data_IF_333299359189
#
_entry.id   IF_333299359189
#
_cell.length_a   1.000
_cell.length_b   1.000
_cell.length_c   1.000
_cell.angle_alpha   90.00
_cell.angle_beta   90.00
_cell.angle_gamma   90.00
#
_symmetry.space_group_name_H-M   'P 1'
#
loop_
_entity.id
_entity.type
_entity.pdbx_description
1 polymer ?
#
# COMPACT_ATOMS: atom_id res chain seq x y z
N UNK A 1 10.81 -1.88 10.09
CA UNK A 1 12.01 -2.09 10.12
C UNK A 1 12.89 -0.63 10.60
N UNK A 2 12.51 0.72 9.69
CA UNK A 2 12.68 1.73 9.60
C UNK A 2 11.45 3.07 9.11
N UNK A 3 10.72 2.64 10.25
CA UNK A 3 9.56 3.79 10.32
C UNK A 3 10.35 5.41 9.79
N UNK A 4 11.01 5.73 10.25
CA UNK A 4 11.28 6.98 9.76
C UNK A 4 11.98 7.20 8.11
N UNK A 5 12.17 6.12 7.37
CA UNK A 5 12.34 5.99 5.80
C UNK A 5 10.71 6.43 5.66
N UNK A 6 9.78 6.07 5.84
CA UNK A 6 8.64 6.42 5.12
C UNK A 6 7.50 6.92 5.85
N UNK A 7 7.95 7.62 7.03
CA UNK A 7 7.14 8.40 7.20
C UNK A 7 7.03 9.45 6.84
N UNK A 8 5.84 10.75 6.73
CA UNK A 8 4.75 10.11 6.89
C UNK A 8 3.89 9.36 5.67
N UNK A 9 4.65 9.59 4.65
CA UNK A 9 3.57 8.82 3.83
C UNK A 9 3.17 7.51 3.46
N UNK A 10 3.52 6.48 4.58
CA UNK A 10 2.67 5.33 4.36
C UNK A 10 1.62 5.48 5.41
N UNK A 11 1.48 6.34 5.84
CA UNK A 11 0.33 6.35 7.18
C UNK A 11 -0.72 6.72 5.99
N UNK A 12 -0.50 7.47 4.85
CA UNK A 12 -1.66 7.62 3.88
C UNK A 12 -1.73 6.68 2.92
N UNK A 13 -1.56 5.51 3.48
CA UNK A 13 -1.72 3.90 2.05
C UNK A 13 -2.97 3.22 2.95
N UNK A 14 -3.65 2.96 2.48
CA UNK A 14 -5.46 2.55 2.82
C UNK A 14 -4.79 0.64 3.12
N UNK A 15 -5.72 0.12 4.04
CA UNK A 15 -5.53 -1.83 3.84
C UNK A 15 -5.78 -2.00 2.48
N UNK A 16 -6.44 -1.41 1.88
CA UNK A 16 -6.63 -2.27 0.46
C UNK A 16 -5.68 -2.14 -0.74
N UNK A 17 -4.73 -1.26 -0.39
CA UNK A 17 -3.54 -1.45 -1.11
C UNK A 17 -2.79 -2.86 -1.25
N UNK A 18 -2.78 -3.09 0.06
CA UNK A 18 -2.11 -4.14 0.77
C UNK A 18 -2.15 -5.30 -0.35
N UNK A 19 -2.40 -5.83 -1.40
CA UNK A 19 -3.23 -6.46 -2.22
C UNK A 19 -2.84 -7.97 -1.91
N UNK A 20 -2.25 -8.54 -0.96
CA UNK A 20 -1.87 -9.70 -0.07
C UNK A 20 -3.06 -9.75 0.96
N UNK A 21 -3.77 -10.72 1.47
CA UNK A 21 -4.08 -10.49 2.29
C UNK A 21 -3.75 -10.19 3.88
N UNK A 22 -2.76 -11.11 3.81
CA UNK A 22 -1.87 -11.07 5.32
C UNK A 22 -0.72 -10.04 5.34
N UNK A 23 -0.72 -9.43 4.47
CA UNK A 23 0.16 -7.68 4.05
C UNK A 23 -1.30 -6.52 5.11
N UNK A 24 -2.80 -6.90 4.65
CA UNK A 24 -3.23 -5.51 4.35
C UNK A 24 -3.33 -5.91 6.35
N UNK A 25 -3.51 -7.15 6.41
CA UNK A 25 -3.42 -7.40 8.24
C UNK A 25 -2.67 -6.51 9.10
N UNK A 26 -1.17 -6.75 8.70
CA UNK A 26 -0.25 -6.06 9.27
C UNK A 26 -0.40 -4.28 8.78
N UNK A 27 -0.69 -4.23 7.93
CA UNK A 27 -1.05 -3.11 7.96
C UNK A 27 -1.85 -2.11 9.01
N UNK A 28 -3.24 -2.97 8.73
CA UNK A 28 -4.25 -2.40 9.97
C UNK A 28 -3.44 -2.81 11.48
N UNK A 29 -2.59 -3.58 11.85
CA UNK A 29 -1.83 -3.58 12.86
C UNK A 29 -1.04 -2.31 13.11
N UNK A 30 -0.38 -2.16 12.21
CA UNK A 30 0.18 -0.96 12.23
C UNK A 30 -0.23 0.73 12.52
N UNK A 31 -1.39 0.28 12.04
CA UNK A 31 -2.35 1.63 11.97
C UNK A 31 -2.80 1.65 13.36
N UNK A 32 -3.32 0.74 14.07
CA UNK A 32 -3.70 0.82 15.39
C UNK A 32 -2.55 0.80 16.62
N UNK A 33 -1.42 0.23 15.93
CA UNK A 33 -0.09 0.86 16.73
C UNK A 33 0.65 2.34 16.39
N UNK A 34 -0.59 3.39 16.02
CA UNK A 34 -0.31 4.87 15.95
C UNK A 34 0.51 4.99 14.47
N UNK A 35 0.53 4.24 13.31
CA UNK A 35 1.17 4.53 12.04
C UNK A 35 2.61 4.09 12.57
N UNK A 36 3.39 4.75 11.01
CA UNK A 36 4.66 4.63 11.12
C UNK A 36 5.18 5.71 11.67
N UNK A 37 4.32 6.89 11.60
CA UNK A 37 4.52 8.40 12.21
C UNK A 37 5.09 7.87 13.85
N UNK A 38 4.22 7.61 14.44
CA UNK A 38 4.43 6.55 16.00
C UNK A 38 6.10 5.67 15.78
N UNK A 39 5.91 4.91 15.00
CA UNK A 39 7.77 4.36 14.87
C UNK A 39 8.82 5.09 14.74
N UNK A 40 8.57 6.27 14.14
CA UNK A 40 9.89 7.34 14.26
C UNK A 40 10.46 7.19 15.21
N UNK A 41 9.85 7.82 16.20
CA UNK A 41 9.79 8.51 17.67
C UNK A 41 10.32 7.05 18.46
N UNK A 42 9.27 5.93 18.78
CA UNK A 42 9.67 5.15 20.04
C UNK A 42 10.61 3.74 19.27
N UNK A 43 11.29 3.27 20.13
CA UNK A 43 12.08 1.56 20.12
C UNK A 43 11.08 0.27 20.35
N UNK A 44 9.97 1.39 21.45
CA UNK A 44 8.85 0.05 21.60
C UNK A 44 7.39 -0.12 20.47
N UNK A 45 7.97 0.41 19.42
CA UNK A 45 6.73 0.56 18.09
C UNK A 45 6.49 -0.98 17.94
N UNK A 46 7.36 -1.77 17.79
CA UNK A 46 7.78 -3.19 17.05
C UNK A 46 6.57 -4.42 17.82
N UNK A 47 6.43 -3.76 19.49
CA UNK A 47 5.87 -4.72 20.29
C UNK A 47 4.78 -4.25 20.13
N UNK A 48 4.15 -2.94 20.17
CA UNK A 48 2.93 -2.03 19.94
C UNK A 48 2.10 -2.53 18.85
N UNK A 49 3.17 -3.14 17.38
CA UNK A 49 2.43 -3.71 16.40
C UNK A 49 2.24 -5.00 16.43
N UNK A 50 2.90 -5.69 17.08
CA UNK A 50 2.74 -7.13 17.06
C UNK A 50 1.74 -7.33 18.57
N UNK A 51 1.03 -6.12 19.91
CA UNK A 51 0.45 -6.63 20.56
C UNK A 51 -0.91 -6.01 20.06
N UNK A 52 -1.10 -5.58 18.83
CA UNK A 52 -2.32 -5.40 17.43
C UNK A 52 -2.64 -6.27 16.96
N UNK A 53 -1.59 -7.62 17.03
CA UNK A 53 -2.10 -8.40 16.21
C UNK A 53 -3.43 -9.58 16.61
N UNK A 54 -3.98 -10.04 15.63
CA UNK A 54 -5.43 -10.29 16.20
C UNK A 54 -5.33 -11.61 16.55
N UNK A 55 -3.81 -12.74 16.28
CA UNK A 55 -3.87 -14.07 16.27
C UNK A 55 -2.33 -14.37 16.06
N UNK A 56 -1.49 -15.40 16.48
CA UNK A 56 -0.69 -16.01 17.09
C UNK A 56 0.28 -15.90 15.50
N UNK A 57 -0.47 -16.11 14.29
CA UNK A 57 0.05 -16.03 12.91
C UNK A 57 0.48 -14.62 12.45
N UNK A 58 -0.71 -13.76 12.71
CA UNK A 58 -0.13 -12.42 12.37
C UNK A 58 0.74 -11.92 12.96
N UNK A 59 1.11 -12.29 14.52
CA UNK A 59 2.30 -11.65 15.28
C UNK A 59 3.51 -12.65 15.11
N UNK A 60 3.43 -13.56 14.55
CA UNK A 60 4.58 -14.31 13.65
C UNK A 60 5.18 -13.54 12.33
N UNK A 61 4.33 -13.22 11.24
CA UNK A 61 4.54 -13.16 10.79
C UNK A 61 4.92 -11.42 10.57
N UNK A 62 4.93 -10.48 12.18
CA UNK A 62 5.32 -9.04 12.08
C UNK A 62 6.88 -9.28 12.42
N UNK A 63 6.88 -10.45 13.40
CA UNK A 63 7.94 -10.91 13.77
C UNK A 63 8.85 -11.58 12.57
N UNK A 64 8.70 -12.03 11.62
CA UNK A 64 9.15 -12.47 10.73
C UNK A 64 9.62 -10.87 9.67
N UNK A 65 8.68 -9.87 9.87
CA UNK A 65 9.32 -9.13 8.38
C UNK A 65 10.24 -7.93 9.44
N UNK A 66 10.07 -7.79 10.98
CA UNK A 66 11.37 -6.80 11.59
C UNK A 66 12.40 -7.66 11.45
N UNK A 67 13.00 -8.60 10.64
CA UNK A 67 14.27 -9.58 10.70
C UNK A 67 14.49 -10.09 9.07
N UNK A 68 13.51 -9.99 8.47
CA UNK A 68 13.71 -10.26 7.02
C UNK A 68 14.85 -9.08 6.27
N UNK A 69 15.68 -9.93 5.45
CA UNK A 69 16.53 -8.66 4.77
C UNK A 69 16.12 -7.79 4.21
N UNK A 70 16.59 -6.92 4.30
CA UNK A 70 15.97 -5.92 3.07
C UNK A 70 16.71 -6.03 1.84
N UNK A 71 16.47 -6.27 0.57
CA UNK A 71 16.62 -6.47 -0.55
C UNK A 71 17.65 -5.28 -0.99
N UNK A 72 18.45 -5.23 -1.03
CA UNK A 72 19.44 -3.43 -0.41
C UNK A 72 20.92 -4.18 0.07
N UNK A 73 22.18 -3.87 -0.45
CA UNK A 73 23.54 -4.28 0.28
C UNK A 73 23.90 -2.87 0.96
N UNK A 74 23.56 -2.36 0.95
CA UNK A 74 23.64 -1.12 1.39
C UNK A 74 22.78 -1.10 2.53
N UNK A 75 22.90 0.42 3.48
CA UNK A 75 22.03 0.83 4.29
C UNK A 75 20.43 1.59 3.73
N UNK A 76 19.59 0.54 3.88
CA UNK A 76 18.31 1.35 3.26
C UNK A 76 18.25 3.05 3.63
N UNK A 77 17.65 4.02 2.35
CA UNK A 77 17.54 5.29 2.08
C UNK A 77 16.07 5.72 2.26
N UNK A 78 16.16 7.04 1.90
CA UNK A 78 14.64 7.19 1.70
C UNK A 78 14.56 6.96 0.13
N UNK A 79 15.56 6.93 -0.85
CA UNK A 79 15.13 6.60 -1.95
C UNK A 79 14.76 5.17 -2.38
N UNK A 80 15.43 4.60 -1.61
CA UNK A 80 14.64 2.77 -1.55
C UNK A 80 13.62 2.58 -0.72
N UNK A 81 13.62 3.10 0.22
CA UNK A 81 12.14 3.40 0.80
C UNK A 81 10.61 3.82 -0.25
N UNK A 82 10.83 5.34 -0.76
CA UNK A 82 10.24 5.41 -1.74
C UNK A 82 9.96 4.83 -2.84
N UNK A 83 10.68 3.73 -3.39
CA UNK A 83 10.44 2.61 -4.26
C UNK A 83 9.56 1.72 -4.16
N UNK A 84 9.88 0.82 -2.52
CA UNK A 84 8.78 0.04 -2.32
C UNK A 84 7.48 0.91 -2.05
N UNK A 85 7.60 1.67 -1.49
CA UNK A 85 6.28 2.93 -1.40
C UNK A 85 5.27 2.70 -2.48
N UNK A 86 6.05 3.15 -3.65
CA UNK A 86 5.48 3.11 -5.08
C UNK A 86 4.68 1.59 -5.39
N UNK A 87 6.36 0.95 -5.54
CA UNK A 87 5.69 -0.63 -5.69
C UNK A 87 4.36 -1.02 -5.33
N UNK A 88 4.04 -0.68 -3.61
CA UNK A 88 2.77 -1.16 -3.37
C UNK A 88 1.63 -0.33 -3.94
N UNK A 89 1.68 0.93 -4.02
CA UNK A 89 0.57 2.15 -4.47
C UNK A 89 0.19 1.41 -5.88
N UNK A 90 1.68 1.02 -6.96
CA UNK A 90 1.14 0.60 -8.24
C UNK A 90 0.49 -0.52 -8.10
N UNK A 91 0.93 -1.43 -7.14
CA UNK A 91 0.29 -2.88 -7.31
C UNK A 91 -1.11 -2.44 -7.30
N UNK A 92 -1.88 -1.73 -6.42
CA UNK A 92 -3.11 -1.50 -5.58
C UNK A 92 -3.81 -1.20 -7.18
N UNK A 93 -3.25 0.48 -7.58
CA UNK A 93 -3.74 0.39 -9.14
C UNK A 93 -3.97 -0.60 -10.06
N UNK A 94 -2.43 -1.45 -10.40
CA UNK A 94 -3.04 -2.02 -11.48
C UNK A 94 -4.29 -3.46 -11.15
N UNK A 95 -4.59 -3.49 -9.80
CA UNK A 95 -5.28 -4.31 -9.69
C UNK A 95 -6.67 -3.75 -9.18
N UNK A 96 -6.93 -2.79 -9.15
CA UNK A 96 -8.14 -1.54 -9.33
C UNK A 96 -8.76 -1.53 -10.81
N UNK A 97 -7.81 -1.08 -11.66
CA UNK A 97 -7.70 -0.90 -13.26
C UNK A 97 -8.19 -2.39 -13.27
N UNK A 98 -7.93 -3.38 -13.29
CA UNK A 98 -7.95 -4.81 -13.73
C UNK A 98 -9.79 -4.93 -12.72
N UNK A 99 -9.76 -4.71 -11.63
CA UNK A 99 -11.39 -4.71 -11.49
C UNK A 99 -12.49 -3.86 -12.23
N UNK A 100 -12.26 -2.70 -12.52
CA UNK A 100 -13.07 -1.39 -13.09
C UNK A 100 -13.24 -1.72 -14.72
N UNK A 101 -12.23 -2.68 -15.45
CA UNK A 101 -12.07 -2.96 -16.95
C UNK A 101 -13.31 -4.57 -16.73
N UNK A 102 -12.96 -5.54 -15.81
CA UNK A 102 -14.11 -6.13 -15.56
C UNK A 102 -15.44 -6.08 -14.94
N UNK A 103 -15.35 -4.84 -14.46
CA UNK A 103 -17.04 -4.61 -14.42
C UNK A 103 -17.53 -3.43 -15.72
N UNK A 104 -16.59 -2.78 -16.61
CA UNK A 104 -17.18 -2.81 -17.73
C UNK A 104 -17.72 -3.81 -18.63
N UNK A 105 -16.55 -4.49 -18.51
CA UNK A 105 -17.21 -5.66 -19.58
C UNK A 105 -18.67 -6.58 -19.44
N UNK A 106 -18.78 -6.96 -18.06
CA UNK A 106 -19.64 -7.06 -17.59
C UNK A 106 -21.30 -6.17 -17.61
N UNK A 107 -21.22 -5.15 -17.89
CA UNK A 107 -22.24 -4.20 -17.90
C UNK A 107 -22.68 -4.06 -19.28
N UNK A 108 -21.44 -4.44 -20.43
CA UNK A 108 -22.00 -4.38 -21.32
C UNK A 108 -22.58 -3.32 -22.64
N UNK A 109 -23.29 -3.47 -23.36
CA UNK A 109 -23.84 -2.25 -24.04
C UNK A 109 -25.38 -1.97 -23.86
N UNK A 110 -25.77 -2.18 -22.93
CA UNK A 110 -27.26 -1.90 -22.35
C UNK A 110 -27.15 -1.02 -20.86
N UNK A 111 -25.81 -0.99 -20.27
CA UNK A 111 -25.94 -0.19 -19.38
C UNK A 111 -25.85 1.65 -19.55
N UNK A 112 -26.66 2.48 -18.61
CA UNK A 112 -26.83 3.56 -18.93
C UNK A 112 -25.74 4.61 -18.87
N UNK A 113 -25.99 5.58 -20.12
CA UNK A 113 -24.75 5.95 -20.27
C UNK A 113 -23.79 6.79 -19.78
N UNK A 114 -24.64 7.71 -18.64
CA UNK A 114 -23.78 8.29 -17.27
C UNK A 114 -23.35 7.85 -16.34
N UNK A 115 -23.82 6.46 -16.89
CA UNK A 115 -22.86 5.43 -15.55
C UNK A 115 -21.55 5.06 -16.45
N UNK A 116 -21.50 4.64 -17.54
CA UNK A 116 -20.92 3.77 -18.65
C UNK A 116 -19.51 5.11 -18.22
N UNK A 117 -19.87 6.65 -18.90
CA UNK A 117 -19.07 7.66 -18.85
C UNK A 117 -18.57 7.84 -17.29
N UNK A 118 -19.13 7.94 -16.41
CA UNK A 118 -18.33 7.51 -15.07
C UNK A 118 -17.20 6.37 -14.81
N UNK A 119 -17.53 5.50 -14.84
CA UNK A 119 -16.62 5.01 -14.95
C UNK A 119 -15.55 4.60 -15.70
N UNK A 120 -15.43 4.70 -16.91
CA UNK A 120 -14.61 5.67 -17.77
C UNK A 120 -13.79 6.45 -17.57
N UNK A 121 -13.94 7.38 -17.02
CA UNK A 121 -13.24 8.65 -16.59
C UNK A 121 -12.67 7.96 -15.38
N UNK A 122 -13.44 7.21 -14.39
CA UNK A 122 -12.60 6.72 -13.17
C UNK A 122 -11.27 5.94 -13.64
N UNK A 123 -11.36 4.98 -14.13
CA UNK A 123 -10.22 3.85 -15.21
C UNK A 123 -9.56 5.11 -15.60
N UNK A 124 -9.59 5.75 -16.27
CA UNK A 124 -8.85 7.01 -16.87
C UNK A 124 -8.06 7.82 -16.18
N UNK A 125 -8.67 8.24 -15.10
CA UNK A 125 -7.87 8.88 -13.98
C UNK A 125 -6.58 8.09 -13.15
N UNK A 126 -7.14 6.60 -13.15
CA UNK A 126 -6.10 6.00 -12.60
C UNK A 126 -5.50 5.28 -13.13
N UNK A 127 -5.22 5.29 -14.97
CA UNK A 127 -4.20 5.15 -15.77
C UNK A 127 -3.37 6.29 -15.83
N UNK A 128 -3.66 7.55 -15.54
CA UNK A 128 -2.85 8.66 -15.41
C UNK A 128 -2.23 8.23 -14.22
N UNK A 129 -2.89 8.11 -13.27
CA UNK A 129 -2.05 8.14 -11.81
C UNK A 129 -1.27 6.80 -11.91
N UNK A 130 -1.13 5.87 -12.32
CA UNK A 130 -0.45 4.80 -12.39
C UNK A 130 0.93 5.04 -13.23
N UNK A 131 0.68 5.87 -14.50
CA UNK A 131 1.60 6.47 -15.14
C UNK A 131 2.65 7.74 -14.50
N UNK A 132 2.38 8.46 -13.75
CA UNK A 132 2.62 9.45 -13.11
C UNK A 132 3.84 8.88 -12.05
N UNK A 133 3.13 7.72 -11.44
CA UNK A 133 4.40 6.78 -10.49
C UNK A 133 4.95 6.06 -11.07
N UNK A 134 4.91 5.85 -12.39
CA UNK A 134 5.71 4.94 -13.29
C UNK A 134 6.85 6.40 -13.25
N UNK A 135 6.50 7.57 -13.81
CA UNK A 135 7.62 9.02 -14.51
C UNK A 135 8.06 9.23 -13.30
N UNK A 136 7.47 9.73 -12.32
CA UNK A 136 7.51 10.29 -11.36
C UNK A 136 8.20 9.66 -9.55
N UNK A 137 8.14 8.61 -9.83
CA UNK A 137 8.39 7.64 -8.84
C UNK A 137 7.52 8.19 -7.32
N UNK A 138 8.65 8.24 -5.89
CA UNK A 138 8.64 8.84 -4.68
C UNK A 138 7.47 10.13 -5.02
N UNK A 139 7.73 10.75 -5.78
CA UNK A 139 7.47 12.65 -6.10
C UNK A 139 6.23 12.61 -7.07
N UNK A 140 5.94 11.32 -7.13
CA UNK A 140 3.94 11.22 -7.57
C UNK A 140 2.86 10.65 -5.82
N UNK A 141 3.68 10.55 -5.22
CA UNK A 141 2.86 10.26 -3.85
C UNK A 141 2.69 11.41 -3.18
#
# INVERSE_FOLDING_TARGET
>A
QRPDLVSPAFDAYGTDEFTAPPYATVRRCIEDAGGATAGAADSAYVSRVREAAPDDTVRAMVTELTVEPLHTRRDPDEAYAGVQLVAVRLAAVNQRVTEIRGALQRLGPRADPEHLTAVQNELWVLQQYGQSLRERGYAAL
#
